data_IF_968242434591
#
_entry.id   IF_968242434591
#
_cell.length_a   1.000
_cell.length_b   1.000
_cell.length_c   1.000
_cell.angle_alpha   90.00
_cell.angle_beta   90.00
_cell.angle_gamma   90.00
#
_symmetry.space_group_name_H-M   'P 1'
#
loop_
_entity.id
_entity.type
_entity.pdbx_description
1 polymer ?
#
# COMPACT_ATOMS: atom_id res chain seq x y z
N UNK A 1 -45.64 4.01 43.99
CA UNK A 1 -45.23 2.37 44.29
C UNK A 1 -45.20 1.55 42.51
N UNK A 2 -44.53 1.61 41.50
CA UNK A 2 -44.29 1.62 40.78
C UNK A 2 -42.87 1.20 40.35
N UNK A 3 -42.58 -0.14 39.55
CA UNK A 3 -41.50 -0.25 38.93
C UNK A 3 -39.73 -0.56 39.43
N UNK A 4 -39.62 -1.55 40.38
CA UNK A 4 -38.34 -2.10 40.43
C UNK A 4 -38.63 -3.58 39.73
N UNK A 5 -38.96 -3.96 38.22
CA UNK A 5 -39.09 -5.63 38.02
C UNK A 5 -38.14 -5.46 36.33
N UNK A 6 -37.21 -4.05 35.87
CA UNK A 6 -36.22 -4.05 35.32
C UNK A 6 -34.53 -4.88 35.22
N UNK A 7 -34.20 -4.82 36.25
CA UNK A 7 -32.96 -5.02 36.53
C UNK A 7 -32.36 -6.19 37.03
N UNK A 8 -33.18 -7.10 37.74
CA UNK A 8 -32.75 -8.52 38.44
C UNK A 8 -32.48 -9.58 37.10
N UNK A 9 -32.96 -9.52 35.39
CA UNK A 9 -32.64 -9.98 34.39
C UNK A 9 -31.31 -9.89 33.83
N UNK A 10 -30.45 -8.66 33.96
CA UNK A 10 -29.80 -8.38 33.29
C UNK A 10 -28.58 -8.88 33.93
N UNK A 11 -28.42 -9.54 34.72
CA UNK A 11 -26.73 -10.20 35.68
C UNK A 11 -27.21 -11.39 35.97
N UNK A 12 -28.13 -12.18 35.27
CA UNK A 12 -28.07 -13.76 34.97
C UNK A 12 -26.94 -14.13 34.65
N UNK A 13 -26.02 -14.91 35.24
CA UNK A 13 -25.03 -16.22 34.16
C UNK A 13 -25.82 -16.96 33.50
N UNK A 14 -25.52 -17.01 32.57
CA UNK A 14 -26.18 -17.64 31.30
C UNK A 14 -24.94 -19.16 30.71
N UNK A 15 -25.24 -20.33 30.78
CA UNK A 15 -24.46 -21.17 30.52
C UNK A 15 -23.79 -20.92 28.96
N UNK A 16 -22.75 -21.82 28.72
CA UNK A 16 -22.32 -21.60 27.33
C UNK A 16 -23.69 -22.12 25.90
N UNK A 17 -23.90 -22.76 27.06
CA UNK A 17 -25.24 -23.74 25.66
C UNK A 17 -26.67 -22.32 25.47
N UNK A 18 -26.96 -21.97 26.83
CA UNK A 18 -28.08 -21.07 26.73
C UNK A 18 -27.52 -19.48 26.33
N UNK A 19 -26.43 -18.93 26.35
CA UNK A 19 -26.01 -18.15 25.83
C UNK A 19 -25.95 -18.36 24.31
N UNK A 20 -25.36 -19.39 23.84
CA UNK A 20 -25.23 -19.93 22.44
C UNK A 20 -26.26 -19.58 21.95
N UNK A 21 -27.41 -20.25 22.19
CA UNK A 21 -29.23 -19.77 21.96
C UNK A 21 -29.20 -18.71 21.43
N UNK A 22 -29.02 -17.78 22.52
CA UNK A 22 -29.65 -16.63 22.55
C UNK A 22 -28.88 -15.57 21.69
N UNK A 23 -27.82 -15.99 21.32
CA UNK A 23 -26.91 -15.20 20.59
C UNK A 23 -26.82 -15.73 19.08
N UNK A 24 -27.16 -16.90 19.07
CA UNK A 24 -27.62 -17.41 17.60
C UNK A 24 -26.02 -18.18 16.96
N UNK A 25 -25.30 -18.74 17.89
CA UNK A 25 -23.90 -18.92 17.81
C UNK A 25 -24.24 -19.97 18.49
N UNK A 26 -22.43 -20.76 17.59
CA UNK A 26 -22.28 -22.11 18.40
C UNK A 26 -21.45 -22.43 19.84
N UNK A 27 -21.48 -23.51 20.26
CA UNK A 27 -20.77 -22.76 21.71
C UNK A 27 -18.91 -23.01 21.27
N UNK A 28 -18.77 -23.91 20.06
CA UNK A 28 -17.42 -23.81 19.80
C UNK A 28 -17.24 -22.37 19.30
N UNK A 29 -17.67 -21.74 18.73
CA UNK A 29 -17.60 -20.07 18.09
C UNK A 29 -17.22 -19.47 19.34
N UNK A 30 -18.16 -19.53 20.32
CA UNK A 30 -18.09 -18.75 21.63
C UNK A 30 -16.33 -19.12 22.89
N UNK A 31 -16.13 -20.75 22.51
CA UNK A 31 -14.98 -20.68 22.65
C UNK A 31 -13.89 -20.29 22.13
N UNK A 32 -13.86 -20.06 20.71
CA UNK A 32 -12.97 -19.58 19.60
C UNK A 32 -12.82 -17.64 20.63
N UNK A 33 -13.98 -17.58 20.51
CA UNK A 33 -14.03 -15.89 20.46
C UNK A 33 -13.38 -15.55 22.08
N UNK A 34 -13.38 -16.43 22.95
CA UNK A 34 -12.51 -15.98 24.45
C UNK A 34 -11.49 -16.08 24.36
N UNK A 35 -10.74 -17.53 23.50
CA UNK A 35 -9.67 -17.43 23.25
C UNK A 35 -8.94 -16.72 22.82
N UNK A 36 -9.23 -15.87 21.97
CA UNK A 36 -9.00 -14.61 20.85
C UNK A 36 -9.21 -13.35 21.68
N UNK A 37 -9.57 -13.41 22.83
CA UNK A 37 -10.04 -12.19 23.64
C UNK A 37 -11.43 -11.37 22.86
N UNK A 38 -11.84 -11.49 22.19
CA UNK A 38 -13.01 -11.53 21.54
C UNK A 38 -14.13 -10.89 22.31
N UNK A 39 -14.08 -12.28 23.19
CA UNK A 39 -15.72 -12.41 24.00
C UNK A 39 -15.33 -13.21 25.30
N UNK A 40 -14.52 -12.43 26.48
CA UNK A 40 -14.32 -13.78 27.42
C UNK A 40 -16.05 -13.69 28.06
N UNK A 41 -16.05 -14.91 29.18
CA UNK A 41 -16.76 -15.21 29.43
C UNK A 41 -16.73 -14.22 31.06
N UNK A 42 -17.70 -13.87 31.31
CA UNK A 42 -17.85 -13.06 33.19
C UNK A 42 -17.53 -14.08 33.76
N UNK A 43 -17.91 -15.52 34.10
CA UNK A 43 -17.28 -16.10 34.97
C UNK A 43 -16.44 -18.01 34.35
N UNK A 44 -15.75 -18.47 34.73
CA UNK A 44 -15.11 -19.62 34.90
C UNK A 44 -14.99 -20.32 35.95
N UNK A 45 -15.71 -21.66 36.24
CA UNK A 45 -15.70 -22.16 37.12
C UNK A 45 -14.32 -23.01 36.85
N UNK A 46 -13.38 -22.75 38.59
CA UNK A 46 -12.20 -23.09 38.72
C UNK A 46 -12.20 -25.07 38.75
N UNK A 47 -13.34 -25.27 39.34
CA UNK A 47 -13.13 -26.59 39.45
C UNK A 47 -13.61 -27.52 38.02
N UNK A 48 -14.31 -27.18 37.31
CA UNK A 48 -15.06 -27.78 35.83
C UNK A 48 -14.25 -27.05 34.93
N UNK A 49 -14.08 -25.99 34.79
CA UNK A 49 -13.71 -25.00 33.89
C UNK A 49 -15.27 -24.79 32.98
N UNK A 50 -15.90 -24.67 33.12
CA UNK A 50 -17.26 -24.50 32.61
C UNK A 50 -17.55 -22.76 32.06
N UNK A 51 -18.02 -22.12 31.57
CA UNK A 51 -18.08 -20.65 31.14
C UNK A 51 -19.70 -20.51 31.33
N UNK A 52 -19.51 -19.09 31.97
CA UNK A 52 -20.74 -18.70 32.08
C UNK A 52 -20.66 -17.13 31.52
N UNK A 53 -21.63 -16.58 31.07
CA UNK A 53 -21.85 -15.60 30.44
C UNK A 53 -23.03 -14.94 30.83
N UNK A 54 -23.01 -13.20 30.88
CA UNK A 54 -23.94 -12.16 31.32
C UNK A 54 -24.91 -12.10 29.99
N UNK A 55 -25.93 -11.97 30.12
CA UNK A 55 -27.01 -11.90 29.26
C UNK A 55 -26.88 -10.35 28.66
N UNK A 56 -26.35 -9.31 29.09
CA UNK A 56 -25.69 -8.10 28.31
C UNK A 56 -24.53 -8.20 27.12
N UNK A 57 -23.60 -9.48 27.13
CA UNK A 57 -22.76 -10.09 26.69
C UNK A 57 -22.97 -10.72 25.00
N UNK A 58 -24.22 -10.44 25.13
CA UNK A 58 -25.01 -10.99 23.64
C UNK A 58 -25.01 -10.35 22.77
N UNK A 59 -24.87 -8.64 22.71
CA UNK A 59 -24.87 -7.75 21.61
C UNK A 59 -23.47 -7.58 20.92
N UNK A 60 -22.46 -8.08 22.21
CA UNK A 60 -21.06 -7.88 21.36
C UNK A 60 -20.83 -9.24 20.79
N UNK A 61 -21.24 -10.56 21.52
CA UNK A 61 -21.73 -11.92 20.43
C UNK A 61 -21.60 -11.42 19.35
N UNK A 62 -22.89 -11.04 19.22
CA UNK A 62 -23.27 -10.54 17.71
C UNK A 62 -22.95 -10.06 16.88
N UNK A 63 -22.43 -8.87 17.72
CA UNK A 63 -21.21 -7.74 16.91
C UNK A 63 -20.12 -8.63 16.34
N UNK A 64 -19.39 -9.05 16.78
CA UNK A 64 -18.37 -9.93 16.35
C UNK A 64 -18.69 -10.93 15.07
N UNK A 65 -19.74 -11.74 15.40
CA UNK A 65 -20.57 -12.81 14.47
C UNK A 65 -20.97 -11.95 12.79
N UNK A 66 -20.92 -10.61 13.31
CA UNK A 66 -21.44 -9.72 11.96
C UNK A 66 -20.28 -9.02 11.79
N UNK A 67 -19.55 -8.60 12.28
CA UNK A 67 -18.07 -8.20 11.80
C UNK A 67 -17.05 -9.38 10.73
N UNK A 68 -17.63 -10.37 11.08
CA UNK A 68 -16.86 -11.82 10.52
C UNK A 68 -17.80 -12.36 9.06
N UNK A 69 -18.65 -11.84 9.24
CA UNK A 69 -19.03 -11.67 7.84
C UNK A 69 -18.84 -10.77 6.65
N UNK A 70 -18.21 -9.87 7.23
CA UNK A 70 -17.57 -9.08 6.62
C UNK A 70 -16.18 -8.93 6.21
N UNK A 71 -16.14 -10.86 6.64
CA UNK A 71 -14.53 -10.77 6.53
C UNK A 71 -13.19 -10.47 6.85
N UNK A 72 -13.77 -9.40 8.11
CA UNK A 72 -12.84 -8.78 8.85
C UNK A 72 -11.63 -9.92 9.71
N UNK A 73 -10.73 -9.60 9.41
CA UNK A 73 -9.42 -10.83 10.64
C UNK A 73 -9.94 -10.23 11.61
N UNK A 74 -9.70 -11.37 12.55
CA UNK A 74 -9.90 -11.54 14.04
C UNK A 74 -8.92 -9.98 15.15
N UNK A 75 -7.77 -10.02 14.50
CA UNK A 75 -7.10 -9.21 15.29
C UNK A 75 -7.89 -7.72 15.35
N UNK A 76 -8.64 -7.15 14.40
CA UNK A 76 -9.35 -6.10 13.92
C UNK A 76 -10.71 -5.84 14.33
N UNK A 77 -11.32 -7.16 14.47
CA UNK A 77 -12.41 -7.26 15.06
C UNK A 77 -12.47 -6.99 16.42
N UNK A 78 -11.03 -7.66 17.17
CA UNK A 78 -10.62 -7.47 18.18
C UNK A 78 -10.61 -5.87 18.71
N UNK A 79 -10.08 -5.04 17.66
CA UNK A 79 -9.91 -3.53 17.68
C UNK A 79 -11.43 -2.75 18.29
N UNK A 80 -12.27 -3.26 17.31
CA UNK A 80 -13.69 -2.63 16.80
C UNK A 80 -14.32 -3.51 18.28
N UNK A 81 -14.42 -4.54 18.74
CA UNK A 81 -15.03 -4.69 19.96
C UNK A 81 -14.80 -4.10 21.38
N UNK A 82 -13.39 -4.03 21.75
CA UNK A 82 -12.94 -3.63 22.61
C UNK A 82 -13.11 -1.56 22.57
N UNK A 83 -13.39 -1.08 21.50
CA UNK A 83 -13.22 0.52 21.56
C UNK A 83 -14.79 0.64 21.57
N UNK A 84 -15.20 2.07 22.24
CA UNK A 84 -16.40 2.35 22.06
C UNK A 84 -17.48 3.33 21.19
N UNK A 85 -18.39 3.43 20.94
CA UNK A 85 -19.07 4.33 20.15
C UNK A 85 -18.42 4.79 18.65
N UNK A 86 -18.27 6.11 18.64
CA UNK A 86 -17.98 6.42 17.46
C UNK A 86 -16.35 5.57 16.86
N UNK A 87 -15.35 5.51 17.80
CA UNK A 87 -14.36 4.67 17.72
C UNK A 87 -14.57 3.53 16.95
N UNK A 88 -15.33 2.82 17.49
CA UNK A 88 -15.69 1.77 16.81
C UNK A 88 -16.31 1.78 15.67
N UNK A 89 -17.13 2.89 15.39
CA UNK A 89 -17.28 2.76 13.73
C UNK A 89 -16.71 3.51 13.02
N UNK A 90 -15.66 4.23 13.49
CA UNK A 90 -14.14 4.82 12.86
C UNK A 90 -13.66 3.48 12.19
N UNK A 91 -13.05 2.71 13.26
CA UNK A 91 -12.55 1.51 12.84
C UNK A 91 -13.20 0.83 11.80
N UNK A 92 -14.47 0.50 11.76
CA UNK A 92 -14.98 -0.62 10.69
C UNK A 92 -14.67 0.59 9.44
N UNK A 93 -15.38 1.83 9.58
CA UNK A 93 -14.93 2.67 7.84
C UNK A 93 -14.01 2.70 7.65
N UNK A 94 -12.88 2.42 8.61
CA UNK A 94 -11.65 2.65 7.94
C UNK A 94 -11.11 1.49 7.08
N UNK A 95 -11.89 0.24 7.76
CA UNK A 95 -11.52 -1.66 7.42
C UNK A 95 -12.65 -1.24 5.95
N UNK A 96 -13.92 -0.63 5.83
CA UNK A 96 -14.39 -0.74 5.02
C UNK A 96 -13.75 0.42 3.35
N UNK A 97 -13.45 1.09 3.64
CA UNK A 97 -12.25 1.77 2.85
C UNK A 97 -11.20 1.14 2.67
N UNK A 98 -10.06 0.44 3.15
CA UNK A 98 -9.60 -0.66 2.91
C UNK A 98 -10.31 -1.31 1.71
N UNK A 99 -11.20 -2.04 2.19
CA UNK A 99 -12.00 -3.09 1.05
C UNK A 99 -12.22 -2.51 0.22
N UNK A 100 -12.92 -1.23 0.02
CA UNK A 100 -13.43 -0.57 -1.10
C UNK A 100 -11.73 -0.37 -1.61
N UNK A 101 -10.87 0.14 -1.53
CA UNK A 101 -9.50 0.49 -2.34
C UNK A 101 -9.29 -0.61 -2.76
N UNK A 102 -9.34 -1.90 -2.04
CA UNK A 102 -8.86 -3.18 -2.46
C UNK A 102 -9.65 -3.86 -3.67
N UNK A 103 -10.97 -3.64 -3.56
CA UNK A 103 -12.02 -3.86 -4.72
C UNK A 103 -11.36 -3.25 -5.89
N UNK A 104 -11.51 -1.92 -6.01
CA UNK A 104 -11.09 -1.41 -6.98
C UNK A 104 -9.61 -1.84 -8.01
N UNK A 105 -8.81 -1.22 -6.86
CA UNK A 105 -7.50 -2.05 -7.60
C UNK A 105 -7.87 -3.60 -8.59
N UNK A 106 -8.28 -4.14 -7.89
CA UNK A 106 -8.56 -5.88 -8.32
C UNK A 106 -9.48 -5.45 -9.36
N UNK A 107 -10.48 -4.84 -9.89
CA UNK A 107 -11.31 -4.41 -10.88
C UNK A 107 -10.54 -4.29 -11.84
N UNK A 108 -9.66 -2.83 -11.73
CA UNK A 108 -8.57 -2.85 -12.08
C UNK A 108 -7.77 -3.57 -13.15
N UNK A 109 -7.28 -4.45 -12.28
CA UNK A 109 -6.68 -5.35 -12.55
C UNK A 109 -7.31 -6.35 -13.84
N UNK A 110 -8.73 -6.74 -13.85
CA UNK A 110 -9.16 -7.75 -14.41
C UNK A 110 -9.68 -6.81 -15.67
N UNK A 111 -9.81 -5.38 -15.77
CA UNK A 111 -10.09 -5.16 -16.67
C UNK A 111 -8.31 -4.79 -17.76
N UNK A 112 -7.47 -4.66 -17.22
CA UNK A 112 -6.06 -4.72 -17.41
C UNK A 112 -5.93 -5.93 -18.37
N UNK A 113 -5.90 -7.01 -17.33
CA UNK A 113 -5.58 -8.42 -17.77
C UNK A 113 -6.82 -8.85 -18.65
N UNK A 114 -7.93 -8.18 -19.05
CA UNK A 114 -8.89 -8.44 -19.92
C UNK A 114 -8.35 -7.63 -21.43
N UNK A 115 -7.64 -6.90 -21.35
CA UNK A 115 -7.37 -5.73 -22.25
C UNK A 115 -6.31 -7.03 -23.31
N UNK A 116 -5.32 -7.51 -22.33
CA UNK A 116 -4.27 -8.45 -22.53
C UNK A 116 -4.56 -9.60 -23.02
N UNK A 117 -5.35 -10.31 -22.54
CA UNK A 117 -5.71 -11.66 -22.90
C UNK A 117 -6.66 -11.29 -24.42
N UNK A 118 -7.13 -10.28 -24.50
CA UNK A 118 -7.92 -10.22 -25.70
C UNK A 118 -7.18 -9.10 -26.69
N UNK A 119 -6.35 -9.02 -26.85
CA UNK A 119 -5.03 -8.14 -27.50
C UNK A 119 -6.13 -6.29 -27.71
N UNK A 120 -6.33 -5.84 -26.83
CA UNK A 120 -7.27 -4.87 -26.88
C UNK A 120 -6.40 -3.72 -25.72
N UNK A 121 -5.39 -4.23 -25.18
CA UNK A 121 -4.67 -3.35 -24.21
C UNK A 121 -4.71 -1.57 -24.75
N UNK A 122 -4.85 -1.09 -25.85
CA UNK A 122 -4.94 0.25 -25.95
C UNK A 122 -6.29 0.87 -25.16
N UNK A 123 -7.61 0.01 -25.80
CA UNK A 123 -8.51 0.88 -25.07
C UNK A 123 -9.59 0.43 -23.96
N UNK A 124 -8.85 0.13 -22.84
CA UNK A 124 -8.89 -0.13 -21.27
C UNK A 124 -8.24 0.85 -20.71
N UNK A 125 -7.04 1.49 -21.05
CA UNK A 125 -6.73 2.64 -20.10
C UNK A 125 -6.19 3.64 -21.25
N UNK A 126 -7.25 4.83 -20.85
CA UNK A 126 -7.45 5.58 -22.29
C UNK A 126 -5.65 6.30 -22.97
N UNK A 127 -5.73 6.14 -24.16
CA UNK A 127 -4.41 6.12 -24.92
C UNK A 127 -3.25 7.50 -23.96
N UNK A 128 -2.28 6.16 -23.36
CA UNK A 128 -1.13 6.92 -22.97
C UNK A 128 -0.12 7.35 -24.67
N UNK A 129 -0.22 9.13 -24.07
CA UNK A 129 0.43 9.58 -24.72
C UNK A 129 2.12 9.51 -24.97
N UNK A 130 2.71 8.48 -25.37
CA UNK A 130 4.39 8.28 -25.40
C UNK A 130 5.09 9.55 -26.37
N UNK A 131 5.58 10.01 -25.21
CA UNK A 131 6.88 11.26 -26.15
C UNK A 131 8.21 10.80 -25.74
N UNK A 132 9.02 11.52 -26.68
CA UNK A 132 10.46 11.25 -26.43
C UNK A 132 10.86 12.55 -25.63
N UNK A 133 12.37 12.13 -24.41
CA UNK A 133 12.96 13.53 -24.50
C UNK A 133 14.37 13.75 -23.68
N UNK A 134 15.25 14.41 -24.42
CA UNK A 134 16.55 14.10 -24.43
C UNK A 134 16.96 14.63 -23.00
N UNK A 135 17.80 13.98 -22.54
CA UNK A 135 18.36 14.44 -21.17
C UNK A 135 19.87 14.25 -20.74
N UNK A 136 20.27 15.74 -20.70
CA UNK A 136 21.82 15.60 -20.19
C UNK A 136 22.47 15.05 -19.61
N UNK A 137 24.00 14.69 -19.20
CA UNK A 137 24.81 14.38 -18.21
C UNK A 137 23.81 15.18 -17.24
N UNK A 138 23.86 14.31 -16.26
CA UNK A 138 23.74 14.61 -14.77
C UNK A 138 24.44 13.99 -13.48
N UNK A 139 25.08 14.14 -12.57
CA UNK A 139 25.45 13.84 -11.33
C UNK A 139 23.96 13.61 -10.43
N UNK A 140 24.23 12.03 -9.97
CA UNK A 140 23.17 11.66 -9.29
C UNK A 140 23.73 11.06 -8.07
N UNK A 141 23.04 11.57 -6.73
CA UNK A 141 23.32 10.66 -5.56
C UNK A 141 22.02 9.68 -5.51
N UNK A 142 22.26 8.27 -5.18
CA UNK A 142 21.51 7.24 -4.75
C UNK A 142 21.51 6.38 -3.89
N UNK A 143 20.40 5.73 -3.69
CA UNK A 143 20.16 4.98 -2.67
C UNK A 143 19.36 3.25 -3.28
N UNK A 144 19.99 2.13 -3.13
CA UNK A 144 19.73 0.98 -3.34
C UNK A 144 18.75 -0.14 -2.12
N UNK A 145 17.84 -0.70 -3.01
CA UNK A 145 17.30 -1.71 -1.76
C UNK A 145 17.01 -2.56 -2.89
N UNK A 146 16.49 -3.70 -2.23
CA UNK A 146 15.92 -5.16 -2.93
C UNK A 146 14.69 -4.89 -1.80
N UNK A 147 13.04 -4.89 -2.45
CA UNK A 147 12.16 -4.34 -1.93
C UNK A 147 11.33 -4.84 -2.80
N UNK A 148 9.86 -5.74 -2.09
CA UNK A 148 8.81 -5.83 -2.43
C UNK A 148 7.64 -4.71 -3.15
N UNK A 149 6.81 -5.24 -3.58
CA UNK A 149 5.83 -3.92 -4.64
C UNK A 149 5.07 -3.66 -3.15
N UNK A 150 4.40 -3.98 -1.76
CA UNK A 150 4.19 -3.97 -1.21
C UNK A 150 4.91 -2.73 -0.03
N UNK A 151 6.11 -2.62 -0.15
CA UNK A 151 7.17 -2.11 0.69
C UNK A 151 7.33 -0.48 -0.09
N UNK A 152 7.25 -0.48 -1.10
CA UNK A 152 7.83 -0.08 -2.19
C UNK A 152 7.43 1.16 -2.33
N UNK A 153 5.93 1.91 -1.93
CA UNK A 153 5.80 3.25 -1.94
C UNK A 153 5.93 3.90 -0.88
N UNK A 154 6.20 3.33 0.64
CA UNK A 154 6.99 3.51 1.91
C UNK A 154 8.25 4.14 1.23
N UNK A 155 9.13 3.42 1.19
CA UNK A 155 10.31 3.03 0.71
C UNK A 155 10.79 4.52 -0.26
N UNK A 156 9.94 4.55 -1.22
CA UNK A 156 10.25 5.40 -2.46
C UNK A 156 10.51 7.04 -1.76
N UNK A 157 9.07 7.15 -0.70
CA UNK A 157 8.70 8.21 -0.19
C UNK A 157 9.83 8.68 0.95
N UNK A 158 10.66 7.37 1.56
CA UNK A 158 11.63 7.82 2.67
C UNK A 158 13.14 8.09 1.78
N UNK A 159 13.25 7.67 1.06
CA UNK A 159 14.41 7.52 0.21
C UNK A 159 15.01 8.92 -0.75
N UNK A 160 13.60 9.21 -0.89
CA UNK A 160 13.65 10.40 -1.86
C UNK A 160 13.84 11.21 -0.88
N UNK A 161 12.79 11.81 0.62
CA UNK A 161 12.99 12.91 0.80
C UNK A 161 14.58 12.60 1.75
N UNK A 162 15.25 11.82 1.79
CA UNK A 162 16.79 11.36 2.14
C UNK A 162 17.59 11.66 1.52
N UNK A 163 17.43 11.57 0.55
CA UNK A 163 18.72 11.98 -0.97
C UNK A 163 17.98 13.76 -1.22
N UNK A 164 17.04 13.96 -1.33
CA UNK A 164 16.65 15.48 -1.56
C UNK A 164 17.17 16.22 -0.06
N UNK A 165 17.35 16.00 1.17
CA UNK A 165 17.78 16.30 2.34
C UNK A 165 19.49 16.63 1.71
N UNK A 166 20.28 15.80 1.46
CA UNK A 166 21.51 15.44 1.30
C UNK A 166 21.59 16.21 -0.03
N UNK A 167 20.73 16.68 -0.77
CA UNK A 167 21.05 17.27 -2.24
C UNK A 167 21.17 18.86 -1.43
N UNK A 168 20.57 19.42 -0.68
CA UNK A 168 21.28 20.67 0.06
C UNK A 168 22.41 20.77 -0.01
N UNK A 169 23.28 20.02 0.65
CA UNK A 169 24.39 19.92 0.72
C UNK A 169 25.73 19.97 -0.52
N UNK A 170 24.93 19.37 -1.57
CA UNK A 170 25.64 19.33 -2.54
C UNK A 170 25.10 20.00 -4.02
N UNK A 171 24.91 20.91 -3.51
CA UNK A 171 24.49 22.18 -4.24
C UNK A 171 23.08 22.14 -5.26
N UNK A 172 22.19 21.40 -4.46
CA UNK A 172 20.70 21.90 -4.85
C UNK A 172 20.29 20.27 -5.73
N UNK A 173 18.90 20.67 -5.86
CA UNK A 173 18.23 19.45 -6.39
C UNK A 173 18.07 19.91 -7.74
N UNK A 174 19.03 19.22 -9.39
CA UNK A 174 18.85 20.03 -10.49
C UNK A 174 18.04 19.38 -11.59
N UNK A 175 17.30 18.48 -11.66
CA UNK A 175 15.86 18.00 -12.06
C UNK A 175 15.14 16.82 -11.30
N UNK A 176 13.93 16.72 -11.76
CA UNK A 176 13.16 15.68 -11.34
C UNK A 176 13.90 14.04 -10.97
N UNK A 177 13.94 14.15 -9.81
CA UNK A 177 14.19 12.84 -8.57
C UNK A 177 13.60 11.46 -9.59
N UNK A 178 13.64 10.45 -9.73
CA UNK A 178 13.30 9.29 -9.97
C UNK A 178 13.87 7.73 -9.43
N UNK A 179 13.03 7.01 -9.89
CA UNK A 179 13.20 5.80 -9.48
C UNK A 179 13.02 4.77 -10.20
N UNK A 180 14.91 3.65 -10.20
CA UNK A 180 15.02 2.83 -11.39
C UNK A 180 14.60 1.56 -11.08
N UNK A 181 14.11 0.68 -11.77
CA UNK A 181 14.09 -0.97 -11.32
C UNK A 181 15.28 -2.16 -12.36
N UNK A 182 16.03 -1.93 -11.28
CA UNK A 182 16.75 -2.84 -12.10
C UNK A 182 16.69 -4.53 -12.24
N UNK A 183 15.41 -5.36 -11.60
CA UNK A 183 14.74 -6.05 -12.05
C UNK A 183 13.62 -6.33 -11.34
N UNK A 184 12.70 -7.36 -11.11
CA UNK A 184 11.29 -7.34 -11.26
C UNK A 184 10.96 -7.03 -9.74
N UNK A 185 10.24 -5.67 -9.23
CA UNK A 185 9.39 -5.62 -8.17
C UNK A 185 8.25 -5.97 -8.06
N UNK A 186 7.66 -7.56 -7.09
CA UNK A 186 6.50 -7.91 -7.37
C UNK A 186 6.34 -8.21 -5.80
N UNK A 187 5.07 -8.93 -5.98
CA UNK A 187 4.59 -9.67 -4.59
C UNK A 187 5.52 -11.34 -4.03
N UNK A 188 6.38 -11.41 -5.53
CA UNK A 188 6.65 -12.74 -5.41
C UNK A 188 8.25 -12.34 -5.85
N UNK A 189 8.77 -11.26 -5.93
CA UNK A 189 10.18 -10.77 -6.61
C UNK A 189 10.60 -9.90 -5.78
N UNK A 190 12.28 -10.02 -5.12
CA UNK A 190 12.27 -8.52 -3.96
C UNK A 190 13.60 -8.01 -5.29
N UNK A 191 12.96 -7.17 -6.50
CA UNK A 191 13.88 -6.79 -7.06
C UNK A 191 14.99 -5.67 -6.52
N UNK A 192 15.79 -5.21 -7.03
CA UNK A 192 16.53 -3.87 -6.72
C UNK A 192 16.10 -2.64 -7.05
N UNK A 193 15.49 -1.96 -6.69
CA UNK A 193 15.11 -0.85 -6.81
C UNK A 193 15.83 0.92 -6.75
N UNK A 194 16.06 1.37 -7.20
CA UNK A 194 17.11 2.61 -6.47
C UNK A 194 16.72 4.02 -6.87
N UNK A 195 16.32 4.84 -6.03
CA UNK A 195 16.29 5.89 -5.74
C UNK A 195 17.26 6.51 -5.96
N UNK A 196 17.06 8.02 -7.48
CA UNK A 196 17.85 8.63 -8.12
C UNK A 196 17.92 10.26 -7.68
N UNK A 197 18.68 11.10 -7.09
CA UNK A 197 18.17 12.50 -7.08
C UNK A 197 19.26 13.13 -7.28
N UNK A 198 19.00 14.18 -8.54
CA UNK A 198 20.07 14.71 -9.72
C UNK A 198 20.60 15.57 -8.55
N UNK A 199 22.04 16.03 -8.60
CA UNK A 199 23.09 17.35 -7.88
C UNK A 199 23.86 18.15 -8.53
N UNK A 200 23.92 19.29 -8.34
CA UNK A 200 24.66 20.24 -8.99
C UNK A 200 26.43 20.27 -8.72
N UNK A 201 26.86 19.58 -7.62
CA UNK A 201 28.10 19.86 -7.26
C UNK A 201 28.35 17.70 -7.03
N UNK A 202 29.08 17.74 -8.03
CA UNK A 202 29.84 16.26 -7.99
C UNK A 202 30.61 16.14 -6.85
N UNK A 203 31.99 17.25 -6.87
CA UNK A 203 32.71 17.05 -5.67
C UNK A 203 32.18 16.80 -3.81
N UNK A 204 31.00 17.45 -3.76
CA UNK A 204 30.28 17.71 -2.35
C UNK A 204 29.34 16.43 -2.48
N UNK A 205 28.48 15.92 -3.29
CA UNK A 205 28.18 14.47 -3.77
C UNK A 205 29.13 13.16 -3.27
N UNK A 206 30.14 13.33 -3.58
CA UNK A 206 31.10 12.43 -3.68
C UNK A 206 31.83 12.59 -2.41
N UNK A 207 31.85 13.11 -1.58
CA UNK A 207 32.28 13.72 -0.37
C UNK A 207 31.17 13.48 0.52
N UNK A 208 30.02 13.57 0.48
CA UNK A 208 28.56 13.08 0.96
C UNK A 208 28.44 11.63 1.75
N UNK A 209 28.98 11.06 -0.03
CA UNK A 209 28.89 9.33 0.03
C UNK A 209 29.99 8.83 0.42
N UNK A 210 31.42 9.47 0.83
CA UNK A 210 32.02 9.07 1.16
C UNK A 210 32.22 9.16 2.91
N UNK A 211 31.56 9.76 3.67
CA UNK A 211 31.15 9.93 5.09
C UNK A 211 30.34 9.40 5.19
N UNK A 212 29.31 8.99 4.52
CA UNK A 212 28.24 7.84 5.48
C UNK A 212 28.74 6.64 4.96
N UNK A 213 29.53 6.15 4.42
CA UNK A 213 30.37 4.91 4.24
C UNK A 213 29.43 3.63 3.73
N UNK A 214 28.93 2.75 3.78
CA UNK A 214 28.54 1.81 3.01
C UNK A 214 26.84 1.86 3.36
N UNK A 215 26.74 2.92 4.66
CA UNK A 215 25.80 2.46 5.21
C UNK A 215 24.36 2.96 4.12
N UNK A 216 23.38 1.92 3.83
CA UNK A 216 21.94 2.24 3.41
C UNK A 216 22.52 1.96 1.67
N UNK A 217 23.56 1.35 0.82
CA UNK A 217 24.07 1.36 -0.18
C UNK A 217 23.81 2.36 -0.81
N UNK A 218 24.33 3.83 -0.53
CA UNK A 218 24.56 4.94 -1.18
C UNK A 218 25.37 5.16 -1.93
N UNK A 219 25.38 5.68 -2.93
CA UNK A 219 26.49 5.99 -4.22
C UNK A 219 26.14 7.06 -5.07
N UNK A 220 27.14 7.59 -5.69
CA UNK A 220 27.08 8.74 -6.41
C UNK A 220 27.32 8.30 -7.82
N UNK A 221 26.94 8.46 -9.29
CA UNK A 221 27.58 8.64 -10.45
C UNK A 221 27.14 9.40 -11.34
N UNK A 222 27.78 9.81 -12.31
CA UNK A 222 27.59 10.76 -13.79
C UNK A 222 26.21 9.63 -14.50
N UNK A 223 25.26 9.89 -14.55
CA UNK A 223 24.14 9.47 -15.17
C UNK A 223 24.37 10.21 -17.26
N UNK A 224 24.93 9.37 -17.92
CA UNK A 224 25.48 9.74 -19.01
C UNK A 224 24.34 10.32 -19.57
N UNK A 225 24.27 11.65 -20.51
CA UNK A 225 22.97 12.34 -21.28
C UNK A 225 22.62 10.85 -22.31
N UNK A 226 21.10 11.08 -22.81
CA UNK A 226 20.12 9.88 -23.30
C UNK A 226 18.82 10.30 -23.78
N UNK A 227 18.53 9.51 -24.64
CA UNK A 227 16.97 9.51 -24.50
C UNK A 227 16.00 8.50 -24.01
N UNK A 228 15.31 9.42 -23.42
CA UNK A 228 13.91 8.38 -22.93
C UNK A 228 12.77 8.62 -23.86
N UNK A 229 12.10 7.22 -23.91
CA UNK A 229 10.74 6.83 -24.38
C UNK A 229 9.88 6.95 -23.13
N UNK A 230 8.82 8.06 -22.90
CA UNK A 230 7.73 8.20 -21.57
C UNK A 230 6.66 8.47 -22.11
N UNK A 231 5.72 7.83 -20.85
CA UNK A 231 4.46 8.30 -20.83
C UNK A 231 4.37 9.05 -19.18
N UNK A 232 3.21 10.31 -19.89
CA UNK A 232 2.74 10.93 -17.95
C UNK A 232 1.49 10.35 -17.81
N UNK A 233 1.18 10.19 -16.47
CA UNK A 233 0.30 9.31 -15.62
C UNK A 233 0.05 10.62 -14.78
N UNK A 234 -0.94 10.49 -14.35
CA UNK A 234 -2.02 10.90 -13.15
C UNK A 234 -1.52 10.51 -11.85
N UNK A 235 -1.35 10.86 -10.71
CA UNK A 235 -1.28 10.01 -9.08
C UNK A 235 -2.09 9.14 -8.86
N UNK A 236 -3.33 8.96 -9.49
CA UNK A 236 -4.35 7.46 -9.45
C UNK A 236 -3.99 6.38 -10.42
N UNK A 237 -3.03 7.21 -11.23
CA UNK A 237 -2.10 6.03 -11.97
C UNK A 237 -1.44 5.38 -11.52
N UNK A 238 -0.47 5.91 -10.70
CA UNK A 238 0.71 5.54 -10.26
C UNK A 238 0.18 4.23 -9.05
N UNK A 239 -0.78 4.23 -8.84
CA UNK A 239 -1.10 2.97 -8.04
C UNK A 239 -0.94 1.92 -8.80
N UNK A 240 -0.37 0.58 -8.10
CA UNK A 240 -0.44 -0.37 -8.21
C UNK A 240 -2.07 -0.92 -8.92
N UNK A 241 -2.64 -1.60 -9.51
CA UNK A 241 -2.23 -2.21 -11.01
C UNK A 241 -1.59 -1.36 -11.69
N UNK A 242 -2.09 0.06 -11.74
CA UNK A 242 -3.07 1.11 -12.80
C UNK A 242 -1.69 0.85 -13.90
N UNK A 243 -0.63 1.24 -13.26
CA UNK A 243 0.78 1.71 -13.43
C UNK A 243 1.44 0.77 -14.50
N UNK A 244 1.22 -0.64 -14.39
CA UNK A 244 1.47 -1.25 -15.54
C UNK A 244 1.14 -1.35 -16.82
N UNK A 245 -0.44 -0.69 -17.17
CA UNK A 245 -0.27 -0.07 -18.10
C UNK A 245 0.08 1.20 -18.77
N UNK A 246 0.92 1.68 -17.94
CA UNK A 246 1.58 3.11 -18.30
C UNK A 246 2.83 1.93 -18.92
N UNK A 247 3.94 1.14 -18.37
CA UNK A 247 5.34 0.42 -18.83
C UNK A 247 4.81 -0.20 -20.05
N UNK A 248 3.94 -0.78 -19.83
CA UNK A 248 3.27 -1.72 -21.62
C UNK A 248 3.21 -0.83 -22.78
N UNK A 249 2.34 0.25 -22.34
CA UNK A 249 2.52 1.49 -23.83
C UNK A 249 3.59 1.89 -23.69
N UNK A 250 4.66 2.39 -23.18
CA UNK A 250 5.51 2.55 -23.43
C UNK A 250 6.60 1.79 -24.25
N UNK A 251 6.10 0.36 -23.58
CA UNK A 251 7.58 -1.06 -23.99
C UNK A 251 6.48 -1.09 -25.70
N UNK A 252 5.46 -0.64 -25.95
CA UNK A 252 4.56 -1.48 -27.54
C UNK A 252 4.85 -0.09 -28.26
N UNK A 253 4.89 1.17 -27.81
CA UNK A 253 5.51 1.98 -28.75
C UNK A 253 6.81 2.37 -28.84
N UNK A 254 8.03 1.63 -28.18
CA UNK A 254 9.43 1.18 -27.92
C UNK A 254 9.06 0.50 -29.55
N UNK A 255 8.52 -0.31 -29.62
CA UNK A 255 8.39 -1.72 -29.92
C UNK A 255 7.89 -1.28 -31.48
N UNK A 256 6.94 -0.44 -31.73
CA UNK A 256 6.22 0.18 -32.69
C UNK A 256 7.48 0.99 -33.49
N UNK A 257 8.08 1.47 -32.68
CA UNK A 257 8.64 2.82 -32.80
C UNK A 257 10.18 1.94 -33.59
N UNK A 258 10.30 0.63 -33.84
CA UNK A 258 12.05 0.26 -33.76
C UNK A 258 12.76 0.47 -32.99
N UNK A 259 12.83 1.19 -31.83
CA UNK A 259 13.47 1.62 -30.65
C UNK A 259 14.30 0.26 -30.14
N UNK A 260 15.15 0.67 -29.54
CA UNK A 260 16.33 -0.14 -28.73
C UNK A 260 16.21 0.12 -27.60
N UNK A 261 15.51 -0.67 -26.37
CA UNK A 261 15.12 -0.28 -24.84
C UNK A 261 17.00 -0.29 -24.56
N UNK A 262 17.61 0.59 -23.93
CA UNK A 262 19.10 1.02 -23.22
C UNK A 262 19.74 0.83 -22.18
N UNK A 263 18.43 0.47 -21.28
CA UNK A 263 18.66 0.19 -20.03
C UNK A 263 17.31 -0.13 -19.21
N UNK A 264 17.16 0.23 -17.84
CA UNK A 264 16.43 -0.55 -16.89
C UNK A 264 15.58 1.14 -16.89
N UNK A 265 13.75 0.77 -16.97
CA UNK A 265 12.74 1.49 -17.10
C UNK A 265 13.46 2.37 -15.41
N UNK A 266 12.24 3.72 -15.63
CA UNK A 266 12.33 4.29 -14.42
C UNK A 266 10.87 5.19 -14.05
N UNK A 267 10.52 5.68 -13.04
CA UNK A 267 9.33 6.09 -12.77
C UNK A 267 10.13 7.31 -12.29
N UNK A 268 10.09 8.64 -12.81
CA UNK A 268 10.09 9.80 -12.81
C UNK A 268 9.74 10.98 -12.17
N UNK A 269 9.22 11.52 -11.12
CA UNK A 269 8.62 12.43 -9.85
C UNK A 269 8.90 13.66 -10.24
N UNK A 270 7.84 14.63 -10.81
CA UNK A 270 8.11 16.15 -10.90
C UNK A 270 7.31 17.00 -10.03
N UNK A 271 6.07 16.45 -9.40
CA UNK A 271 5.31 16.96 -9.01
C UNK A 271 5.15 17.02 -7.34
N UNK A 272 4.48 17.96 -6.60
CA UNK A 272 4.86 18.01 -5.50
C UNK A 272 3.57 16.31 -4.93
N UNK A 273 3.77 15.02 -4.50
CA UNK A 273 3.25 14.49 -3.98
C UNK A 273 2.26 14.52 -3.35
N UNK A 274 2.38 15.28 -2.35
CA UNK A 274 1.40 15.60 -1.08
C UNK A 274 0.49 16.72 -1.27
N UNK A 275 0.82 17.71 -2.14
CA UNK A 275 -0.26 18.67 -3.27
C UNK A 275 -1.34 18.05 -4.26
N UNK A 276 -0.73 16.73 -4.76
CA UNK A 276 -1.58 16.71 -5.73
C UNK A 276 -2.32 15.59 -5.76
N UNK A 277 -3.83 16.45 -6.26
CA UNK A 277 -4.76 15.51 -6.74
C UNK A 277 -4.70 14.30 -7.97
N UNK A 278 -6.02 13.46 -7.10
CA UNK A 278 -5.93 12.09 -7.90
C UNK A 278 -5.83 12.38 -9.62
N UNK A 279 -6.16 13.22 -9.88
CA UNK A 279 -6.06 13.73 -11.78
C UNK A 279 -5.04 14.11 -11.84
N UNK A 280 -4.26 14.89 -11.19
CA UNK A 280 -2.96 15.62 -11.29
C UNK A 280 -1.87 14.41 -11.62
N UNK A 281 -1.21 15.44 -12.80
CA UNK A 281 -0.10 14.43 -13.06
C UNK A 281 1.20 14.90 -12.33
N UNK A 282 1.62 13.82 -12.05
CA UNK A 282 2.92 13.57 -11.16
C UNK A 282 3.80 12.52 -11.49
N UNK A 283 3.85 11.67 -12.46
CA UNK A 283 4.86 11.10 -12.67
C UNK A 283 5.25 10.43 -14.03
N UNK A 284 5.95 10.70 -14.76
CA UNK A 284 6.62 9.98 -16.23
C UNK A 284 6.51 8.34 -16.00
N UNK A 285 6.32 7.55 -17.04
CA UNK A 285 6.92 6.25 -16.65
C UNK A 285 7.53 6.21 -18.05
N UNK A 286 9.22 6.13 -17.97
CA UNK A 286 10.13 6.14 -19.11
C UNK A 286 11.22 5.18 -18.89
N UNK A 287 11.69 4.93 -20.24
CA UNK A 287 12.52 3.82 -20.34
C UNK A 287 13.48 4.54 -21.43
N UNK A 288 14.80 4.19 -20.88
CA UNK A 288 15.85 5.17 -22.16
C UNK A 288 15.92 4.06 -23.27
N UNK A 289 16.29 4.87 -24.44
CA UNK A 289 15.87 4.10 -25.47
C UNK A 289 17.11 4.56 -26.54
N UNK A 290 17.15 3.99 -28.11
CA UNK A 290 18.27 4.50 -28.71
C UNK A 290 17.41 3.63 -30.57
#
# INVERSE_FOLDING_TARGET
>A
MGDRVGDVREDALLTIGAFAARARLSAKALRLYDRLGLLAPAHVDEATGYRYYRAGQVERARLVALLRRLDMPLARIAEVVHADGDRSAGLLDAYWAEVEARVAGQRTLVEYLRGRLTGRDSDVYGKFVVETVDVPDQVVITETRHTLADELPQWIGASLGRLEEAARGCGGVTAAPFVVYHADVSAESDGPAESCVPVADEAAARAWSEERGRARQTRVRVEPAGRLAYTRITKAQVAYPQILAAFGAVEEWIAAQGLTVTGPCREVYFADWDAAGPQDPVCDVAFPVR
#
